data_IF_217103816376
#
_entry.id   IF_217103816376
#
_cell.length_a   1.000
_cell.length_b   1.000
_cell.length_c   1.000
_cell.angle_alpha   90.00
_cell.angle_beta   90.00
_cell.angle_gamma   90.00
#
_symmetry.space_group_name_H-M   'P 1'
#
loop_
_entity.id
_entity.type
_entity.pdbx_description
1 polymer ?
#
# COMPACT_ATOMS: atom_id res chain seq x y z
N UNK A 1 -25.37 -2.54 -19.37
CA UNK A 1 -24.00 -3.20 -19.27
C UNK A 1 -24.47 -4.30 -17.88
N UNK A 2 -23.08 -5.18 -17.67
CA UNK A 2 -23.51 -6.56 -17.02
C UNK A 2 -21.73 -7.01 -16.59
N UNK A 3 -21.71 -7.72 -15.69
CA UNK A 3 -20.47 -8.05 -15.65
C UNK A 3 -19.80 -9.06 -16.92
N UNK A 4 -20.87 -9.95 -17.34
CA UNK A 4 -20.38 -10.54 -18.21
C UNK A 4 -21.15 -9.86 -19.53
N UNK A 5 -20.03 -10.68 -20.87
CA UNK A 5 -20.80 -10.50 -22.36
C UNK A 5 -22.01 -11.46 -22.22
N UNK A 6 -22.71 -11.17 -23.40
CA UNK A 6 -23.35 -12.40 -23.81
C UNK A 6 -24.82 -12.35 -23.16
N UNK A 7 -24.99 -11.50 -21.86
CA UNK A 7 -26.63 -11.48 -21.55
C UNK A 7 -27.51 -11.10 -21.79
N UNK A 8 -28.00 -10.66 -23.02
CA UNK A 8 -28.72 -9.84 -24.03
C UNK A 8 -28.05 -9.98 -25.32
N UNK A 9 -29.50 -10.88 -26.14
CA UNK A 9 -29.28 -11.20 -27.37
C UNK A 9 -29.36 -9.65 -28.22
N UNK A 10 -28.62 -9.35 -28.89
CA UNK A 10 -28.52 -8.31 -30.12
C UNK A 10 -27.95 -8.70 -30.64
N UNK A 11 -28.86 -8.46 -32.37
CA UNK A 11 -28.35 -8.73 -33.64
C UNK A 11 -27.06 -8.12 -33.88
N UNK A 12 -25.94 -8.64 -34.26
CA UNK A 12 -23.96 -8.00 -34.66
C UNK A 12 -24.41 -7.26 -35.23
N UNK A 13 -24.97 -7.23 -36.46
CA UNK A 13 -25.31 -5.52 -37.47
C UNK A 13 -26.13 -4.39 -36.73
N UNK A 14 -26.17 -4.63 -35.49
CA UNK A 14 -27.05 -3.48 -34.65
C UNK A 14 -25.75 -3.23 -34.00
N UNK A 15 -24.70 -3.51 -33.11
CA UNK A 15 -23.34 -3.01 -32.83
C UNK A 15 -22.34 -2.51 -33.19
N UNK A 16 -22.63 -0.84 -32.39
CA UNK A 16 -21.80 0.00 -33.07
C UNK A 16 -20.49 -0.01 -32.41
N UNK A 17 -20.32 -0.36 -31.08
CA UNK A 17 -18.99 -0.36 -30.28
C UNK A 17 -19.34 -1.80 -29.39
N UNK A 18 -18.38 -2.49 -29.18
CA UNK A 18 -18.12 -3.87 -27.93
C UNK A 18 -16.83 -2.85 -27.25
N UNK A 19 -17.11 -2.96 -25.39
CA UNK A 19 -16.44 -2.84 -24.79
C UNK A 19 -16.02 -2.90 -23.38
N UNK A 20 -15.54 -2.88 -22.53
CA UNK A 20 -15.27 -3.14 -21.14
C UNK A 20 -14.95 -2.11 -20.53
N UNK A 21 -14.89 -1.52 -19.45
CA UNK A 21 -14.68 -1.07 -18.47
C UNK A 21 -13.03 -1.55 -17.85
N UNK A 22 -11.90 -0.72 -18.27
CA UNK A 22 -10.68 -0.57 -17.76
C UNK A 22 -10.07 0.16 -16.15
N UNK A 23 -8.98 -0.43 -15.50
CA UNK A 23 -8.85 0.33 -14.58
C UNK A 23 -9.29 1.56 -14.09
N UNK A 24 -9.71 1.85 -13.74
CA UNK A 24 -9.72 3.60 -13.17
C UNK A 24 -10.60 4.32 -14.04
N UNK A 25 -11.12 4.00 -15.24
CA UNK A 25 -11.99 4.24 -16.15
C UNK A 25 -13.70 4.67 -15.61
N UNK A 26 -14.22 5.01 -16.08
CA UNK A 26 -15.54 5.32 -15.66
C UNK A 26 -16.89 5.52 -17.22
N UNK A 27 -18.19 4.79 -16.90
CA UNK A 27 -19.11 5.05 -17.57
C UNK A 27 -20.01 5.93 -17.61
N UNK A 28 -20.42 6.94 -18.02
CA UNK A 28 -21.65 7.88 -17.53
C UNK A 28 -22.49 8.14 -18.75
N UNK A 29 -23.95 7.89 -18.89
CA UNK A 29 -24.77 8.52 -19.49
C UNK A 29 -25.98 9.18 -18.94
N UNK A 30 -25.55 10.62 -19.43
CA UNK A 30 -26.46 11.62 -19.49
C UNK A 30 -27.61 11.53 -19.69
N UNK A 31 -28.92 11.05 -18.90
CA UNK A 31 -30.17 11.00 -19.70
C UNK A 31 -31.23 12.66 -19.75
N UNK A 32 -30.35 13.40 -19.74
CA UNK A 32 -31.14 14.86 -19.97
C UNK A 32 -30.16 15.50 -21.42
N UNK A 33 -29.16 15.01 -21.45
CA UNK A 33 -28.56 15.54 -22.54
C UNK A 33 -28.86 14.68 -23.71
N UNK A 34 -29.00 12.72 -23.53
CA UNK A 34 -29.43 11.95 -24.11
C UNK A 34 -28.23 11.16 -25.03
N UNK A 35 -27.11 11.18 -24.11
CA UNK A 35 -25.51 11.14 -24.44
C UNK A 35 -24.83 10.29 -23.60
N UNK A 36 -24.13 9.59 -24.15
CA UNK A 36 -22.37 8.96 -22.99
C UNK A 36 -21.54 9.73 -23.38
N UNK A 37 -21.28 9.99 -21.70
CA UNK A 37 -20.22 11.06 -21.29
C UNK A 37 -18.76 10.26 -21.56
N UNK A 38 -18.04 11.12 -22.10
CA UNK A 38 -16.17 9.72 -21.82
C UNK A 38 -15.99 9.81 -20.71
N UNK A 39 -15.19 9.06 -20.26
CA UNK A 39 -14.24 9.13 -19.17
C UNK A 39 -13.36 10.37 -19.06
N UNK A 40 -12.86 10.76 -20.05
CA UNK A 40 -11.62 11.62 -19.99
C UNK A 40 -13.04 13.27 -19.83
N UNK A 41 -13.64 13.03 -20.67
CA UNK A 41 -14.81 14.32 -20.40
C UNK A 41 -15.38 14.77 -18.95
N UNK A 42 -15.71 13.39 -17.97
CA UNK A 42 -16.12 13.47 -16.51
C UNK A 42 -14.98 14.16 -15.81
N UNK A 43 -13.35 13.61 -16.12
CA UNK A 43 -12.56 13.56 -14.76
C UNK A 43 -12.21 15.21 -15.38
N UNK A 44 -11.91 15.69 -16.46
CA UNK A 44 -11.89 17.01 -16.78
C UNK A 44 -12.78 18.05 -16.19
N UNK A 45 -14.22 17.62 -16.60
CA UNK A 45 -15.28 18.83 -16.24
C UNK A 45 -14.91 18.50 -14.15
N UNK A 46 -14.68 17.68 -13.66
CA UNK A 46 -14.59 17.26 -12.29
C UNK A 46 -13.59 18.29 -11.62
N UNK A 47 -11.98 18.17 -12.54
CA UNK A 47 -10.82 18.32 -12.18
C UNK A 47 -11.23 19.95 -12.66
N UNK A 48 -11.65 20.68 -13.58
CA UNK A 48 -11.95 22.04 -14.13
C UNK A 48 -12.44 22.59 -12.94
N UNK A 49 -13.81 22.14 -11.84
CA UNK A 49 -14.36 22.87 -11.13
C UNK A 49 -13.70 23.77 -9.58
N UNK A 50 -12.60 23.32 -9.73
CA UNK A 50 -11.60 24.35 -8.38
C UNK A 50 -10.36 24.19 -8.70
N UNK A 51 -9.22 25.06 -7.99
CA UNK A 51 -8.06 25.05 -8.94
C UNK A 51 -7.46 24.34 -7.74
N UNK A 52 -7.35 22.89 -7.97
CA UNK A 52 -6.97 21.75 -6.68
C UNK A 52 -5.14 21.78 -6.87
N UNK A 53 -4.71 22.22 -8.12
CA UNK A 53 -3.09 22.09 -8.27
C UNK A 53 -3.00 23.97 -7.47
N UNK A 54 -3.26 24.50 -7.30
CA UNK A 54 -3.42 25.79 -7.02
C UNK A 54 -3.79 25.45 -4.98
N UNK A 55 -4.57 24.91 -4.63
CA UNK A 55 -4.29 24.60 -3.16
C UNK A 55 -3.81 23.12 -2.94
N UNK A 56 -3.23 22.55 -3.17
CA UNK A 56 -1.92 21.45 -2.90
C UNK A 56 -0.99 22.31 -3.06
N UNK A 57 -0.11 23.05 -3.84
CA UNK A 57 1.02 24.30 -3.75
C UNK A 57 1.21 25.14 -2.76
N UNK A 58 -0.40 25.41 -2.40
CA UNK A 58 0.00 26.73 -1.27
C UNK A 58 -0.64 25.72 -0.04
N UNK A 59 -0.34 24.34 0.16
CA UNK A 59 -0.87 23.65 1.37
C UNK A 59 0.01 22.26 2.24
N UNK A 60 0.27 22.09 0.61
CA UNK A 60 1.30 20.76 0.81
C UNK A 60 2.49 20.87 1.00
N UNK A 61 3.26 20.20 1.96
CA UNK A 61 4.87 20.61 2.40
C UNK A 61 5.87 19.11 1.66
N UNK A 62 5.92 19.43 0.71
CA UNK A 62 7.01 18.14 0.25
C UNK A 62 8.43 18.42 1.23
N UNK A 63 8.38 17.27 2.06
CA UNK A 63 9.57 16.64 2.98
C UNK A 63 10.93 16.73 2.33
N UNK A 64 10.68 16.15 1.21
CA UNK A 64 12.15 16.01 0.27
C UNK A 64 12.53 17.21 -0.50
N UNK A 65 11.63 18.08 -0.17
CA UNK A 65 12.53 19.66 -0.88
C UNK A 65 13.21 20.36 0.28
N UNK A 66 12.55 19.77 1.48
CA UNK A 66 13.12 21.03 2.13
C UNK A 66 15.07 20.43 2.61
N UNK A 67 15.66 21.56 3.23
CA UNK A 67 17.24 20.80 3.32
C UNK A 67 17.28 19.88 4.83
N UNK A 68 18.19 19.29 4.28
CA UNK A 68 17.89 17.97 5.03
C UNK A 68 19.09 19.22 6.45
N UNK A 69 18.15 18.55 7.37
CA UNK A 69 18.74 19.05 9.34
C UNK A 69 19.72 18.05 9.56
N UNK A 70 20.22 18.48 10.30
CA UNK A 70 21.89 17.96 10.52
C UNK A 70 20.86 16.75 11.43
N UNK A 71 21.41 15.33 11.77
CA UNK A 71 20.64 14.43 12.58
C UNK A 71 21.50 15.46 14.04
N UNK A 72 20.29 15.03 14.92
CA UNK A 72 20.74 15.42 16.85
C UNK A 72 21.87 14.44 17.00
N UNK A 73 22.84 15.08 17.33
CA UNK A 73 24.03 14.08 18.02
C UNK A 73 23.38 13.18 18.81
N UNK A 74 23.96 11.93 18.47
CA UNK A 74 23.52 10.74 19.50
C UNK A 74 23.35 10.97 20.68
N UNK A 75 22.71 10.65 21.85
CA UNK A 75 22.98 10.82 22.90
C UNK A 75 23.98 9.54 23.70
N UNK A 76 25.09 9.80 24.38
CA UNK A 76 25.76 8.89 24.40
C UNK A 76 26.00 8.43 26.30
N UNK A 77 25.00 8.80 26.74
CA UNK A 77 24.57 8.76 28.56
C UNK A 77 23.98 6.92 28.95
N UNK A 78 24.00 6.38 27.74
CA UNK A 78 23.86 4.69 27.94
C UNK A 78 24.18 4.30 26.60
N UNK A 79 25.09 2.89 27.01
CA UNK A 79 25.64 2.18 26.39
C UNK A 79 24.97 1.66 24.82
N UNK A 80 25.15 1.49 23.79
CA UNK A 80 24.69 0.52 22.70
C UNK A 80 24.08 -0.67 23.07
N UNK A 81 24.75 -1.65 23.99
CA UNK A 81 24.29 -2.44 24.27
C UNK A 81 23.56 -2.72 25.48
N UNK A 82 23.30 -1.91 26.53
CA UNK A 82 21.95 -2.01 27.72
C UNK A 82 20.95 -1.21 26.79
N UNK A 83 20.79 -0.25 26.07
CA UNK A 83 19.75 0.13 24.76
C UNK A 83 19.11 -1.40 24.15
N UNK A 84 20.12 -2.00 23.46
CA UNK A 84 19.96 -3.28 22.43
C UNK A 84 18.80 -4.37 23.75
N UNK A 85 19.96 -4.29 24.75
CA UNK A 85 18.73 -5.46 25.51
C UNK A 85 17.64 -5.06 26.27
N UNK A 86 17.63 -3.51 26.61
CA UNK A 86 16.21 -2.81 27.31
C UNK A 86 15.16 -2.93 26.04
N UNK A 87 15.21 -3.14 24.67
CA UNK A 87 14.65 -3.42 23.71
C UNK A 87 14.27 -4.52 23.56
N UNK A 88 14.74 -5.41 23.89
CA UNK A 88 14.96 -7.03 23.60
C UNK A 88 15.66 -7.63 22.76
N UNK A 89 16.29 -6.92 22.28
CA UNK A 89 17.35 -7.21 20.76
C UNK A 89 17.56 -8.14 21.20
N UNK A 90 17.99 -9.32 20.27
CA UNK A 90 19.06 -10.51 20.34
C UNK A 90 20.36 -10.83 19.39
N UNK A 91 21.17 -11.21 19.37
CA UNK A 91 22.48 -11.86 18.53
C UNK A 91 21.49 -12.47 17.12
N UNK A 92 20.53 -13.32 17.74
CA UNK A 92 20.18 -13.25 15.91
C UNK A 92 19.16 -12.20 15.45
N UNK A 93 18.47 -11.19 15.65
CA UNK A 93 18.11 -10.29 15.41
C UNK A 93 19.46 -9.13 14.37
N UNK A 94 20.34 -8.76 15.11
CA UNK A 94 21.24 -8.26 14.56
C UNK A 94 22.00 -8.90 13.43
N UNK A 95 22.48 -10.06 13.70
CA UNK A 95 23.25 -11.27 12.78
C UNK A 95 22.39 -11.60 11.58
N UNK A 96 21.34 -12.05 11.66
CA UNK A 96 20.79 -12.75 10.88
C UNK A 96 19.14 -12.13 10.19
N UNK A 97 18.55 -11.02 11.14
CA UNK A 97 17.54 -9.98 10.27
C UNK A 97 18.22 -8.80 9.74
N UNK A 98 19.27 -7.93 10.49
CA UNK A 98 19.76 -6.25 10.28
C UNK A 98 20.67 -6.39 8.86
N UNK A 99 21.72 -7.87 9.31
CA UNK A 99 22.46 -7.86 8.26
C UNK A 99 22.21 -7.33 7.03
N UNK A 100 21.15 -8.57 6.29
CA UNK A 100 21.13 -8.48 4.85
C UNK A 100 20.18 -7.01 4.99
N UNK A 101 19.78 -6.46 5.54
CA UNK A 101 18.73 -5.37 5.19
C UNK A 101 19.92 -4.43 5.00
N UNK A 102 20.88 -4.65 6.15
CA UNK A 102 22.02 -3.04 5.85
C UNK A 102 22.80 -3.39 4.50
N UNK A 103 22.91 -4.59 4.27
CA UNK A 103 24.08 -4.92 2.63
C UNK A 103 23.76 -5.12 1.99
N UNK A 104 22.27 -5.91 1.80
CA UNK A 104 21.88 -6.24 0.08
C UNK A 104 20.53 -5.16 -0.18
N UNK A 105 19.69 -4.39 1.04
CA UNK A 105 18.58 -3.40 0.62
C UNK A 105 17.14 -4.61 1.30
N UNK A 106 17.37 -6.04 0.99
CA UNK A 106 16.36 -6.83 0.88
C UNK A 106 16.02 -7.53 2.63
N UNK A 107 15.45 -7.93 2.73
CA UNK A 107 14.67 -8.72 4.29
C UNK A 107 15.37 -10.08 4.24
N UNK A 108 15.48 -10.39 5.35
CA UNK A 108 15.89 -11.84 5.85
C UNK A 108 15.37 -12.92 5.18
N UNK A 109 16.20 -14.14 3.96
CA UNK A 109 14.70 -14.89 3.89
C UNK A 109 15.20 -16.29 4.49
N UNK A 110 14.92 -16.66 4.91
CA UNK A 110 14.50 -18.13 5.48
C UNK A 110 13.09 -19.26 4.76
N UNK A 111 14.30 -20.48 5.52
CA UNK A 111 13.17 -21.84 5.29
C UNK A 111 12.44 -22.58 6.29
N UNK A 112 11.52 -23.65 6.27
CA UNK A 112 10.83 -24.17 7.31
C UNK A 112 10.16 -22.90 8.01
N UNK A 113 8.61 -23.98 8.85
CA UNK A 113 7.58 -23.88 9.58
C UNK A 113 8.79 -23.32 10.90
N UNK A 114 7.72 -21.95 11.73
CA UNK A 114 8.09 -21.80 12.43
C UNK A 114 7.61 -22.46 13.81
N UNK A 115 8.65 -23.19 14.62
CA UNK A 115 8.04 -24.27 15.38
C UNK A 115 8.70 -23.92 16.86
N UNK A 116 8.59 -22.34 17.14
CA UNK A 116 8.35 -21.92 18.69
C UNK A 116 7.08 -21.51 18.86
N UNK A 117 6.69 -21.68 20.33
CA UNK A 117 5.06 -21.37 21.02
C UNK A 117 5.41 -19.86 20.53
N UNK A 118 3.50 -19.99 20.46
CA UNK A 118 3.08 -18.45 20.02
C UNK A 118 3.19 -17.66 21.54
N UNK A 119 3.70 -16.53 21.11
CA UNK A 119 3.80 -15.51 22.10
C UNK A 119 3.05 -15.65 23.49
N UNK A 120 1.54 -15.50 23.78
CA UNK A 120 1.40 -15.57 24.82
C UNK A 120 1.54 -17.00 25.10
N UNK A 121 2.46 -17.95 24.95
CA UNK A 121 2.36 -19.15 25.50
C UNK A 121 3.53 -19.54 25.85
N UNK A 122 4.83 -18.20 25.29
CA UNK A 122 6.12 -18.54 25.71
C UNK A 122 6.66 -18.43 27.20
N UNK A 123 8.24 -18.70 27.54
CA UNK A 123 8.39 -18.97 28.56
C UNK A 123 9.81 -17.48 28.58
N UNK A 124 9.79 -17.20 27.21
CA UNK A 124 10.75 -15.51 27.20
C UNK A 124 9.76 -14.81 27.02
N UNK A 125 10.70 -13.73 26.86
CA UNK A 125 10.25 -12.38 26.95
C UNK A 125 10.24 -11.87 25.28
N UNK A 126 8.34 -11.32 25.09
CA UNK A 126 8.09 -11.32 23.49
C UNK A 126 7.68 -10.33 23.58
N UNK A 127 7.86 -9.33 22.23
CA UNK A 127 8.16 -8.12 21.96
C UNK A 127 6.33 -7.81 21.42
N UNK A 128 5.94 -6.60 21.91
CA UNK A 128 4.45 -6.56 22.10
C UNK A 128 3.81 -7.05 19.97
N UNK A 129 5.30 -6.41 18.98
CA UNK A 129 4.34 -6.86 17.66
C UNK A 129 4.18 -8.19 17.62
N UNK A 130 4.63 -9.31 18.12
CA UNK A 130 5.27 -10.62 18.11
C UNK A 130 3.43 -11.15 17.92
N UNK A 131 2.31 -10.36 18.73
CA UNK A 131 1.26 -11.10 19.31
C UNK A 131 0.64 -10.28 17.94
N UNK A 132 0.55 -9.59 17.14
CA UNK A 132 -0.08 -9.39 16.12
C UNK A 132 -0.07 -10.23 14.91
N UNK A 133 -0.51 -11.03 14.15
CA UNK A 133 -0.83 -11.55 12.66
C UNK A 133 -0.92 -10.88 12.02
N UNK A 134 -0.61 -10.76 10.02
CA UNK A 134 -0.49 -10.33 9.06
C UNK A 134 -1.90 -10.96 8.90
N UNK A 135 -2.76 -10.28 8.47
CA UNK A 135 -3.74 -10.64 7.50
C UNK A 135 -3.43 -10.81 6.34
N UNK A 136 -4.38 -11.85 5.26
CA UNK A 136 -4.03 -12.06 3.43
C UNK A 136 -5.23 -12.46 3.30
N UNK A 137 -5.16 -11.31 1.83
CA UNK A 137 -6.34 -11.86 1.39
C UNK A 137 -6.30 -13.41 0.51
N UNK A 138 -7.61 -14.20 0.79
CA UNK A 138 -7.89 -15.53 0.63
C UNK A 138 -9.48 -15.28 0.09
N UNK A 139 -9.29 -16.34 -1.15
CA UNK A 139 -10.41 -16.19 -2.06
C UNK A 139 -11.55 -14.83 -2.63
N UNK A 140 -11.68 -14.45 -1.37
CA UNK A 140 -12.49 -12.85 -1.60
C UNK A 140 -12.29 -12.19 -2.20
N UNK A 141 -10.68 -11.68 -2.31
CA UNK A 141 -9.80 -10.68 -3.17
C UNK A 141 -8.76 -11.65 -3.39
N UNK A 142 -7.62 -10.49 -4.61
CA UNK A 142 -6.32 -11.08 -4.80
C UNK A 142 -5.36 -10.67 -4.30
N UNK A 143 -4.29 -10.86 -3.50
CA UNK A 143 -3.40 -10.15 -3.38
C UNK A 143 -2.63 -9.31 -4.38
N UNK A 144 -1.96 -7.91 -4.14
CA UNK A 144 -1.30 -7.49 -5.27
C UNK A 144 -0.19 -7.33 -5.14
#
# INVERSE_FOLDING_TARGET
MASEAGVLPVPEERIVKKWRLQPGRMLLIDLEKGRIVSDEEIKSEIATRHPYKSWLANTQLILEDLKPVEPRALRRDVSLLDRQQAFGYTQEDTKLLMSPMATTGQEAVGSMGTDTPISAMSDRSKLLYTYFKQNFAQVTNPPI
#
